data_IF_300577615769
#
_entry.id   IF_300577615769
#
_cell.length_a   1.000
_cell.length_b   1.000
_cell.length_c   1.000
_cell.angle_alpha   90.00
_cell.angle_beta   90.00
_cell.angle_gamma   90.00
#
_symmetry.space_group_name_H-M   'P 1'
#
loop_
_entity.id
_entity.type
_entity.pdbx_description
1 polymer ?
#
# COMPACT_ATOMS: atom_id res chain seq x y z
N UNK A 1 -8.97 -28.30 -3.43
CA UNK A 1 -8.51 -27.49 -4.26
C UNK A 1 -8.25 -26.10 -3.83
N UNK A 2 -7.18 -25.81 -2.81
CA UNK A 2 -7.49 -24.95 -1.93
C UNK A 2 -6.40 -23.55 -2.12
N UNK A 3 -7.48 -22.43 -3.08
CA UNK A 3 -7.33 -21.14 -3.91
C UNK A 3 -5.79 -20.36 -2.74
N UNK A 4 -5.84 -20.55 -2.05
CA UNK A 4 -5.11 -19.51 -0.71
C UNK A 4 -4.02 -19.90 -0.95
N UNK A 5 -3.12 -20.47 -1.29
CA UNK A 5 -1.77 -20.65 -1.44
C UNK A 5 -1.08 -20.26 -2.13
N UNK A 6 -1.65 -20.08 -3.63
CA UNK A 6 -1.09 -19.18 -4.77
C UNK A 6 -0.71 -17.37 -4.38
N UNK A 7 -1.19 -17.21 -3.69
CA UNK A 7 -1.38 -15.42 -3.58
C UNK A 7 -0.40 -15.28 -2.69
N UNK A 8 0.17 -15.65 -2.30
CA UNK A 8 1.53 -15.59 -1.33
C UNK A 8 2.96 -15.98 -1.73
N UNK A 9 3.08 -16.54 -2.92
CA UNK A 9 4.58 -16.77 -3.90
C UNK A 9 5.49 -15.76 -3.67
N UNK A 10 4.70 -14.51 -3.99
CA UNK A 10 5.43 -13.36 -4.52
C UNK A 10 5.58 -12.28 -3.65
N UNK A 11 4.63 -12.61 -2.57
CA UNK A 11 4.56 -11.13 -1.39
C UNK A 11 5.86 -11.52 -0.55
N UNK A 12 6.24 -10.00 -0.33
CA UNK A 12 7.25 -9.99 0.59
C UNK A 12 7.70 -10.47 2.17
N UNK A 13 8.75 -10.57 3.06
CA UNK A 13 8.27 -11.17 4.39
C UNK A 13 7.95 -10.69 5.45
N UNK A 14 8.05 -9.12 4.94
CA UNK A 14 7.37 -8.00 5.61
C UNK A 14 6.07 -8.54 5.80
N UNK A 15 5.37 -7.96 4.12
CA UNK A 15 3.92 -8.21 4.14
C UNK A 15 3.41 -9.64 4.58
N UNK A 16 3.92 -10.67 4.38
CA UNK A 16 3.57 -12.19 4.78
C UNK A 16 3.28 -12.19 6.17
N UNK A 17 4.25 -11.64 7.14
CA UNK A 17 4.21 -11.54 8.58
C UNK A 17 2.85 -10.45 8.79
N UNK A 18 3.05 -9.31 8.14
CA UNK A 18 1.58 -8.29 8.59
C UNK A 18 0.30 -9.11 8.35
N UNK A 19 0.26 -9.73 7.15
CA UNK A 19 -1.27 -10.40 6.51
C UNK A 19 -1.34 -11.60 8.17
N UNK A 20 -0.38 -12.42 8.37
CA UNK A 20 -0.28 -13.53 9.36
C UNK A 20 -0.80 -12.55 11.14
N UNK A 21 -0.08 -11.22 11.31
CA UNK A 21 -0.20 -11.29 12.76
C UNK A 21 -1.54 -9.90 12.95
N UNK A 22 -1.65 -9.02 11.79
CA UNK A 22 -2.10 -7.70 11.93
C UNK A 22 -3.51 -8.16 11.96
N UNK A 23 -4.04 -9.19 11.62
CA UNK A 23 -5.96 -9.32 11.77
C UNK A 23 -6.12 -9.89 13.39
N UNK A 24 -5.19 -10.14 14.20
CA UNK A 24 -5.71 -10.86 15.12
C UNK A 24 -5.03 -9.68 16.17
N UNK A 25 -4.29 -8.81 15.78
CA UNK A 25 -4.23 -7.31 16.79
C UNK A 25 -5.31 -6.60 16.42
N UNK A 26 -5.96 -6.18 15.14
CA UNK A 26 -6.54 -5.86 15.17
C UNK A 26 -8.05 -6.02 16.11
N UNK A 27 -8.56 -6.87 15.88
CA UNK A 27 -9.38 -7.83 17.13
C UNK A 27 -9.30 -7.73 18.16
N UNK A 28 -7.84 -7.48 18.90
CA UNK A 28 -7.35 -7.10 20.21
C UNK A 28 -7.61 -5.68 20.72
N UNK A 29 -7.28 -4.55 19.55
CA UNK A 29 -7.42 -2.84 19.29
C UNK A 29 -8.68 -2.86 19.43
N UNK A 30 -9.47 -3.35 18.33
CA UNK A 30 -10.63 -3.02 18.17
C UNK A 30 -11.61 -2.32 19.26
N UNK A 31 -11.70 -3.44 19.83
CA UNK A 31 -13.08 -2.78 21.30
C UNK A 31 -12.64 -1.74 22.24
N UNK A 32 -11.11 -1.05 22.05
CA UNK A 32 -10.29 -0.15 22.73
C UNK A 32 -10.19 0.58 21.94
N UNK A 33 -10.99 1.00 20.41
CA UNK A 33 -11.02 2.21 19.74
C UNK A 33 -9.83 2.34 18.66
N UNK A 34 -9.34 1.27 18.69
CA UNK A 34 -7.63 1.15 17.63
C UNK A 34 -7.45 0.27 16.66
N UNK A 35 -6.97 0.58 15.83
CA UNK A 35 -7.59 -0.34 14.35
C UNK A 35 -5.47 -0.70 14.12
N UNK A 36 -5.50 -1.88 13.32
CA UNK A 36 -4.89 -2.38 12.49
C UNK A 36 -4.67 -3.19 11.43
N UNK A 37 -5.77 -3.18 10.86
CA UNK A 37 -6.75 -3.13 9.70
C UNK A 37 -7.43 -2.37 9.29
N UNK A 38 -7.74 -1.60 7.80
CA UNK A 38 -8.36 -0.73 7.47
C UNK A 38 -9.00 -0.86 6.20
N UNK A 39 -10.26 -0.95 5.54
CA UNK A 39 -10.31 -0.54 4.31
C UNK A 39 -9.80 0.07 3.39
N UNK A 40 -9.57 -0.43 2.50
CA UNK A 40 -8.49 0.74 1.24
C UNK A 40 -9.83 1.42 0.58
N UNK A 41 -9.55 2.77 0.73
CA UNK A 41 -10.72 3.56 -0.12
C UNK A 41 -10.95 4.23 -1.88
N UNK A 42 -11.51 3.96 -2.49
CA UNK A 42 -11.60 3.74 -3.19
C UNK A 42 -10.73 4.94 -4.23
N UNK A 43 -11.22 6.20 -4.19
CA UNK A 43 -9.96 7.53 -4.57
C UNK A 43 -8.77 7.61 -4.12
N UNK A 44 -8.36 6.03 -3.54
CA UNK A 44 -7.04 6.21 -3.68
C UNK A 44 -6.87 5.45 -4.98
N UNK A 45 -7.82 4.91 -5.72
CA UNK A 45 -7.17 4.20 -6.90
C UNK A 45 -6.44 4.69 -7.68
N UNK A 46 -5.05 4.41 -8.28
CA UNK A 46 -3.89 5.07 -9.30
C UNK A 46 -4.24 4.01 -10.61
N UNK A 47 -4.64 2.90 -10.68
CA UNK A 47 -4.60 2.02 -11.80
C UNK A 47 -4.03 0.72 -11.76
N UNK A 48 -4.43 -0.03 -12.82
CA UNK A 48 -3.88 -1.75 -12.25
C UNK A 48 -2.87 -1.40 -13.47
N UNK A 49 -2.07 -2.11 -12.96
CA UNK A 49 -0.55 -2.93 -13.70
C UNK A 49 -0.68 -4.26 -14.59
N UNK A 50 -0.54 -4.30 -15.70
CA UNK A 50 -0.35 -5.80 -16.12
C UNK A 50 1.10 -6.46 -16.32
N UNK A 51 1.65 -6.65 -14.97
CA UNK A 51 2.79 -6.95 -14.20
C UNK A 51 2.61 -7.81 -12.61
N UNK A 52 3.13 -8.56 -12.77
CA UNK A 52 3.17 -9.89 -11.27
C UNK A 52 4.14 -8.47 -10.33
N UNK A 53 4.12 -8.97 -9.16
CA UNK A 53 4.18 -8.46 -8.01
C UNK A 53 5.94 -8.40 -8.23
N UNK A 54 6.38 -9.32 -8.54
CA UNK A 54 8.19 -9.35 -8.34
C UNK A 54 8.54 -8.39 -9.46
N UNK A 55 7.72 -8.28 -10.93
CA UNK A 55 8.18 -7.37 -11.77
C UNK A 55 8.50 -6.27 -11.49
N UNK A 56 6.93 -5.29 -11.09
CA UNK A 56 6.85 -4.23 -9.70
C UNK A 56 7.65 -3.43 -9.05
N UNK A 57 8.41 -4.43 -8.15
CA UNK A 57 8.80 -3.84 -6.90
C UNK A 57 10.46 -3.34 -7.27
N UNK A 58 10.76 -3.68 -8.20
CA UNK A 58 12.14 -3.04 -8.88
C UNK A 58 11.98 -1.83 -9.20
N UNK A 59 10.55 -1.41 -10.25
CA UNK A 59 10.02 -0.31 -10.55
C UNK A 59 10.14 0.62 -9.58
N UNK A 60 9.12 0.10 -8.22
CA UNK A 60 8.74 1.30 -6.94
C UNK A 60 10.17 1.79 -6.01
N UNK A 61 11.75 0.36 -6.56
CA UNK A 61 12.46 0.99 -5.71
C UNK A 61 13.03 2.21 -6.40
N UNK A 62 13.12 1.97 -8.24
CA UNK A 62 13.49 3.31 -9.02
C UNK A 62 12.73 4.15 -8.48
N UNK A 63 11.97 4.22 -8.69
CA UNK A 63 11.15 5.62 -8.09
C UNK A 63 11.28 5.86 -6.81
N UNK A 64 12.41 5.36 -6.35
CA UNK A 64 12.67 5.84 -4.55
C UNK A 64 11.75 5.74 -3.71
N UNK A 65 11.05 4.48 -3.99
CA UNK A 65 10.12 3.51 -2.60
C UNK A 65 10.70 2.52 -1.57
N UNK A 66 10.33 3.03 -0.56
CA UNK A 66 10.76 1.44 0.22
C UNK A 66 9.32 1.28 1.31
N UNK A 67 9.86 -0.47 1.46
CA UNK A 67 8.63 -0.85 2.53
C UNK A 67 8.03 0.06 3.49
N UNK A 68 7.03 -0.29 3.83
CA UNK A 68 6.69 0.24 5.03
C UNK A 68 5.98 -0.57 6.17
N UNK A 69 6.73 -0.67 6.85
CA UNK A 69 6.46 -1.84 8.02
C UNK A 69 5.04 -1.58 9.06
N UNK A 70 5.01 -0.33 9.26
CA UNK A 70 4.57 0.64 10.43
C UNK A 70 2.70 0.73 10.04
N UNK A 71 2.09 0.53 8.71
CA UNK A 71 1.21 0.62 8.33
C UNK A 71 -0.43 -0.35 8.78
N UNK A 72 -1.21 -0.18 8.47
CA UNK A 72 -2.47 -0.85 9.09
C UNK A 72 -2.57 -1.80 7.61
N UNK A 73 -2.78 -2.86 7.72
CA UNK A 73 -3.15 -3.94 6.81
C UNK A 73 -4.68 -3.61 5.96
N UNK A 74 -4.51 -3.50 4.72
CA UNK A 74 -5.36 -2.64 3.86
C UNK A 74 -5.99 -3.78 3.56
N UNK A 75 -7.17 -3.70 3.37
CA UNK A 75 -8.12 -4.67 2.80
C UNK A 75 -8.88 -4.01 1.58
N UNK A 76 -9.03 -4.55 0.50
CA UNK A 76 -9.51 -4.24 -0.69
C UNK A 76 -11.40 -4.65 -0.23
N UNK A 77 -11.99 -3.92 -1.22
CA UNK A 77 -13.46 -4.28 -1.45
C UNK A 77 -14.05 -5.71 -1.14
N UNK A 78 -13.26 -6.44 -1.86
CA UNK A 78 -13.87 -7.89 -2.31
C UNK A 78 -13.23 -8.40 -1.04
N UNK A 79 -12.51 -8.33 -0.62
CA UNK A 79 -11.69 -9.11 0.76
C UNK A 79 -10.15 -9.19 0.72
N UNK A 80 -9.87 -9.24 -0.32
CA UNK A 80 -8.27 -9.15 -0.75
C UNK A 80 -7.50 -8.74 0.00
N UNK A 81 -6.66 -8.78 1.15
CA UNK A 81 -5.34 -7.91 1.97
C UNK A 81 -4.59 -7.62 0.22
N UNK A 82 -3.72 -6.87 1.13
CA UNK A 82 -2.90 -5.47 0.63
C UNK A 82 -1.19 -6.66 0.65
N UNK A 83 -1.18 -6.97 -1.11
CA UNK A 83 0.13 -7.34 -1.16
C UNK A 83 1.45 -6.42 -1.13
N UNK A 84 1.48 -5.22 -0.84
CA UNK A 84 2.64 -4.53 -0.39
C UNK A 84 2.17 -2.91 -0.08
N UNK A 85 2.76 -2.16 0.56
CA UNK A 85 2.93 -1.26 1.47
C UNK A 85 4.04 -0.26 1.13
N UNK A 86 4.44 0.64 0.79
CA UNK A 86 5.58 1.16 -0.02
C UNK A 86 4.97 2.81 0.39
N UNK A 87 6.51 3.21 0.55
CA UNK A 87 6.73 4.55 1.29
C UNK A 87 7.74 5.43 0.40
N UNK A 88 7.38 6.45 -0.43
CA UNK A 88 8.46 7.61 -0.63
C UNK A 88 8.27 9.19 -0.09
N UNK A 89 9.51 9.13 -0.10
CA UNK A 89 9.56 10.76 0.72
C UNK A 89 10.73 10.99 0.47
N UNK A 90 10.86 12.35 0.44
CA UNK A 90 12.04 13.67 -0.10
C UNK A 90 13.30 13.37 1.15
N UNK A 91 13.38 13.17 2.38
CA UNK A 91 13.96 12.79 3.27
C UNK A 91 13.87 12.08 4.16
N UNK A 92 14.61 11.03 4.50
CA UNK A 92 14.04 10.28 6.11
C UNK A 92 13.13 11.20 7.45
N UNK A 93 13.38 12.14 7.44
CA UNK A 93 12.53 13.30 8.28
C UNK A 93 11.56 14.25 7.62
N UNK A 94 11.36 14.21 6.45
CA UNK A 94 10.15 14.86 5.37
C UNK A 94 8.91 14.95 6.54
N UNK A 95 7.97 15.78 6.62
CA UNK A 95 6.81 15.74 7.23
C UNK A 95 5.82 15.14 6.55
N UNK A 96 5.57 15.13 5.31
CA UNK A 96 5.03 14.08 4.07
C UNK A 96 5.84 12.99 3.44
N UNK A 97 5.09 11.87 3.23
CA UNK A 97 5.36 10.67 2.38
C UNK A 97 4.33 10.67 1.52
N UNK A 98 4.49 9.84 0.09
CA UNK A 98 3.47 9.54 -0.56
C UNK A 98 3.56 7.63 -0.42
N UNK A 99 2.61 7.21 0.11
CA UNK A 99 1.89 5.85 0.55
C UNK A 99 1.22 5.21 -0.53
N UNK A 100 1.93 3.86 -1.28
CA UNK A 100 1.06 3.13 -2.01
C UNK A 100 0.83 2.17 -1.14
N UNK A 101 -0.11 1.56 -1.93
CA UNK A 101 -0.55 0.41 -1.17
C UNK A 101 -1.10 -0.33 -2.88
N UNK A 102 -0.31 -2.01 -2.71
CA UNK A 102 -1.11 -3.09 -3.49
C UNK A 102 -1.49 -3.98 -3.58
N UNK A 103 -2.32 -4.40 -4.46
CA UNK A 103 -3.38 -5.58 -4.45
C UNK A 103 -3.18 -6.40 -5.26
N UNK A 104 -2.84 -7.63 -5.18
CA UNK A 104 -2.53 -8.37 -6.49
C UNK A 104 -3.73 -9.26 -7.19
N UNK A 105 -4.16 -8.76 -8.16
CA UNK A 105 -5.29 -9.44 -8.81
C UNK A 105 -4.03 -10.65 -9.97
N UNK A 106 -4.91 -11.48 -9.24
CA UNK A 106 -4.48 -12.83 -10.36
C UNK A 106 -2.60 -12.93 -10.59
N UNK A 107 -2.57 -13.51 -11.12
CA UNK A 107 -0.63 -13.77 -11.58
C UNK A 107 0.01 -12.44 -12.35
N UNK A 108 -0.73 -11.74 -13.02
CA UNK A 108 -0.29 -10.97 -13.70
C UNK A 108 -0.82 -9.78 -13.69
N UNK A 109 -1.53 -8.97 -13.23
CA UNK A 109 -1.77 -7.73 -12.14
C UNK A 109 -1.58 -6.95 -11.13
N UNK A 110 -1.71 -5.82 -10.75
CA UNK A 110 -1.73 -5.22 -9.87
C UNK A 110 -2.28 -3.83 -9.84
N UNK A 111 -3.27 -4.19 -8.30
CA UNK A 111 -3.78 -2.84 -8.64
C UNK A 111 -3.11 -1.79 -7.38
N UNK A 112 -2.79 0.00 -7.53
CA UNK A 112 -2.31 0.33 -7.36
C UNK A 112 -2.87 1.53 -6.49
N UNK A 113 -3.03 1.71 -5.34
CA UNK A 113 -3.71 2.92 -4.83
C UNK A 113 -2.59 3.68 -3.81
N UNK A 114 -3.14 4.91 -3.93
CA UNK A 114 -1.94 5.71 -3.26
C UNK A 114 -2.68 7.19 -2.83
N UNK A 115 -2.05 7.55 -1.72
CA UNK A 115 -2.35 9.06 -0.68
C UNK A 115 -1.16 9.59 -0.59
N UNK A 116 -1.31 10.74 -0.46
CA UNK A 116 0.09 11.68 0.73
C UNK A 116 -0.82 11.77 2.14
N UNK A 117 0.58 11.30 2.77
CA UNK A 117 0.16 11.46 4.23
C UNK A 117 0.98 12.12 5.64
N UNK A 118 0.85 12.52 6.58
CA UNK A 118 2.39 12.80 7.35
C UNK A 118 2.90 11.05 7.46
N UNK A 119 4.37 11.61 7.77
CA UNK A 119 5.40 10.61 7.60
C UNK A 119 5.25 9.77 8.98
N UNK A 120 4.76 8.38 9.03
CA UNK A 120 5.47 7.88 10.73
C UNK A 120 6.72 8.28 11.56
N UNK A 121 7.66 8.26 10.90
CA UNK A 121 9.32 8.64 11.14
C UNK A 121 9.07 9.97 11.77
N UNK A 122 8.24 11.01 11.36
CA UNK A 122 8.38 12.12 11.94
C UNK A 122 7.26 12.73 12.87
N UNK A 123 5.74 12.04 12.26
CA UNK A 123 4.30 12.33 13.24
C UNK A 123 3.66 11.12 13.11
N UNK A 124 4.45 10.21 13.94
CA UNK A 124 3.73 9.11 14.31
C UNK A 124 2.24 8.99 14.50
N UNK A 125 1.97 10.12 15.04
CA UNK A 125 0.27 10.26 16.02
C UNK A 125 -0.42 10.76 14.93
N UNK A 126 -0.12 11.66 14.00
CA UNK A 126 -0.69 11.89 13.16
C UNK A 126 -0.85 11.22 12.07
N UNK A 127 0.14 10.45 11.45
CA UNK A 127 -0.20 9.46 10.71
C UNK A 127 -0.96 8.36 11.09
N UNK A 128 -0.77 7.68 12.04
CA UNK A 128 -2.11 6.59 13.03
C UNK A 128 -3.42 7.50 12.75
N UNK A 129 -3.52 8.79 13.05
CA UNK A 129 -5.11 8.96 13.01
C UNK A 129 -5.78 9.64 11.46
N UNK A 130 -4.42 9.62 10.43
CA UNK A 130 -4.82 9.94 9.32
C UNK A 130 -5.20 11.34 8.81
N UNK A 131 -4.66 12.19 9.67
CA UNK A 131 -4.59 13.79 9.32
C UNK A 131 -4.11 13.99 8.56
N UNK A 132 -4.25 14.71 7.72
CA UNK A 132 -3.66 15.43 6.17
C UNK A 132 -3.63 13.96 5.21
N UNK A 133 -4.57 13.35 5.27
CA UNK A 133 -4.84 12.00 4.33
C UNK A 133 -5.18 12.79 2.74
N UNK A 134 -4.64 12.88 1.83
CA UNK A 134 -4.92 13.07 0.53
C UNK A 134 -4.22 12.11 -0.33
N UNK A 135 -5.63 11.73 -0.92
CA UNK A 135 -6.18 10.65 -1.96
C UNK A 135 -6.11 11.56 -3.40
N UNK A 136 -6.23 12.73 -3.20
CA UNK A 136 -6.29 13.39 -4.60
C UNK A 136 -4.70 13.76 -5.40
N UNK A 137 -3.80 14.65 -4.53
CA UNK A 137 -2.57 14.63 -4.74
C UNK A 137 -1.98 12.93 -4.65
N UNK A 138 -1.90 12.44 -3.61
CA UNK A 138 -1.32 11.11 -3.78
C UNK A 138 -2.04 10.42 -5.64
N UNK A 139 -3.08 10.13 -5.79
CA UNK A 139 -2.79 9.28 -7.36
C UNK A 139 -2.56 10.36 -8.17
N UNK A 140 -2.39 11.82 -8.08
CA UNK A 140 -1.86 12.62 -9.28
C UNK A 140 -0.65 12.14 -9.72
N UNK A 141 0.31 12.27 -8.12
CA UNK A 141 1.38 12.26 -7.91
C UNK A 141 2.51 10.94 -8.03
N UNK A 142 1.41 9.67 -8.00
CA UNK A 142 1.76 8.29 -8.49
C UNK A 142 1.59 8.02 -9.73
N UNK A 143 0.68 8.56 -10.21
CA UNK A 143 0.22 7.96 -11.60
C UNK A 143 1.38 9.33 -12.76
N UNK A 144 2.19 10.45 -12.24
CA UNK A 144 2.62 11.19 -12.57
C UNK A 144 4.16 10.36 -12.79
N UNK A 145 4.54 9.25 -11.28
CA UNK A 145 5.78 9.16 -11.46
C UNK A 145 5.85 7.56 -12.38
N UNK A 146 4.64 6.97 -12.25
CA UNK A 146 4.70 5.58 -13.14
C UNK A 146 5.07 6.21 -14.62
N UNK A 147 4.24 7.56 -15.21
CA UNK A 147 4.40 8.03 -16.31
C UNK A 147 5.80 8.02 -16.80
N UNK A 148 6.83 9.27 -15.70
CA UNK A 148 8.21 9.32 -16.00
C UNK A 148 9.07 8.65 -15.78
N UNK A 149 8.60 7.27 -15.49
CA UNK A 149 9.47 6.02 -15.44
C UNK A 149 8.78 5.09 -16.52
N UNK A 150 8.04 5.24 -17.90
CA UNK A 150 7.41 4.43 -18.84
C UNK A 150 6.51 3.47 -18.12
N UNK A 151 6.21 3.79 -17.41
CA UNK A 151 5.18 2.04 -16.98
C UNK A 151 3.76 2.60 -17.30
N UNK A 152 3.04 1.64 -17.57
CA UNK A 152 1.58 1.88 -18.34
C UNK A 152 0.92 0.89 -17.01
N UNK A 153 -0.43 2.09 -17.08
CA UNK A 153 -1.45 1.97 -16.09
C UNK A 153 -2.87 1.92 -16.80
N UNK A 154 -3.76 0.89 -16.41
CA UNK A 154 -4.97 1.42 -16.79
C UNK A 154 -6.08 2.21 -15.72
N UNK A 155 -6.80 2.88 -16.06
CA UNK A 155 -7.83 3.50 -15.29
C UNK A 155 -9.17 3.32 -15.65
N UNK A 156 -9.96 1.85 -14.77
CA UNK A 156 -10.94 1.67 -15.16
C UNK A 156 -11.99 2.45 -13.89
#
# INVERSE_FOLDING_TARGET
MNVRDEDGADLDATTRLRRRVLPTLHRIKEPLGGFATCTQHPTEYVGTIERDLRAFRPDLEAMAFSPEPIASLKVHEDGRFSAGSWVRRRSPLADWQLHVTLFQDGRDAIEVFAHREYSWLRHPYKHYVGDGWDTTSGVKRMRSLLRGHGIEFVVD
#
